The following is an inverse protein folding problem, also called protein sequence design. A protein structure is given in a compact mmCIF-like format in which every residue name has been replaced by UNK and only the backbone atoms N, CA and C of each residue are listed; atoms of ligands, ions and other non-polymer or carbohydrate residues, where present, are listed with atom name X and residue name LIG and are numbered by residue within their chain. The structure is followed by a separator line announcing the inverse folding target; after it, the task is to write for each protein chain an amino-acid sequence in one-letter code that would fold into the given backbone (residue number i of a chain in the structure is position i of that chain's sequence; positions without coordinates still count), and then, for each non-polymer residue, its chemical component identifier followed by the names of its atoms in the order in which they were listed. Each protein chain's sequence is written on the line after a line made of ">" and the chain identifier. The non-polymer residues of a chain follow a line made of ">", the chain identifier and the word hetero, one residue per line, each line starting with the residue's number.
data_IF_420199050537
#
_entry.id   IF_420199050537
#
_cell.length_a   1.000
_cell.length_b   1.000
_cell.length_c   1.000
_cell.angle_alpha   90.00
_cell.angle_beta   90.00
_cell.angle_gamma   90.00
#
_symmetry.space_group_name_H-M   'P 1'
#
loop_
_entity.id
_entity.type
_entity.pdbx_description
1 polymer ?
#
# COMPACT_ATOMS: atom_id res chain seq x y z
N UNK A 1 -11.70 1.70 21.87
CA UNK A 1 -10.36 1.98 21.42
C UNK A 1 -10.36 2.54 20.73
N UNK A 2 -10.15 3.32 19.93
CA UNK A 2 -10.18 4.53 18.89
C UNK A 2 -8.64 3.91 17.97
N UNK A 3 -9.01 4.20 16.59
CA UNK A 3 -8.26 3.89 16.06
C UNK A 3 -7.02 4.99 16.00
N UNK A 4 -6.05 5.19 15.83
CA UNK A 4 -5.21 6.23 16.14
C UNK A 4 -4.21 6.54 15.08
N UNK A 5 -3.17 7.29 15.16
CA UNK A 5 -2.09 7.39 14.45
C UNK A 5 -1.21 5.94 14.12
N UNK A 6 -1.14 5.06 15.69
CA UNK A 6 -0.75 4.03 15.57
C UNK A 6 -0.83 2.83 14.50
N UNK A 7 -2.12 3.48 14.37
CA UNK A 7 -2.56 2.45 13.48
C UNK A 7 -2.19 2.61 12.05
N UNK A 8 -2.39 3.92 11.39
CA UNK A 8 -2.40 4.66 10.27
C UNK A 8 -0.59 4.20 9.74
N UNK A 9 0.18 4.68 11.03
CA UNK A 9 1.54 4.05 10.62
C UNK A 9 2.18 2.86 10.53
N UNK A 10 1.22 1.81 11.58
CA UNK A 10 1.55 0.42 11.13
C UNK A 10 0.82 -0.28 9.62
N UNK A 11 0.03 0.50 9.52
CA UNK A 11 -0.59 0.17 8.07
C UNK A 11 1.12 0.46 6.64
N UNK A 12 0.87 1.79 6.91
CA UNK A 12 2.17 2.13 5.72
C UNK A 12 3.48 1.54 6.17
N UNK A 13 3.92 1.18 7.48
CA UNK A 13 5.17 0.24 6.81
C UNK A 13 4.50 -1.31 6.95
N UNK A 14 3.17 -1.52 6.36
CA UNK A 14 3.54 -3.11 6.44
C UNK A 14 3.36 -2.76 5.06
N UNK A 15 2.35 -1.71 4.44
CA UNK A 15 2.67 -1.60 2.71
C UNK A 15 3.71 -1.47 2.27
N UNK A 16 4.83 -0.96 2.83
CA UNK A 16 5.81 -0.49 2.05
C UNK A 16 6.59 -2.12 2.42
N UNK A 17 6.66 -2.78 3.14
CA UNK A 17 7.52 -4.23 3.56
C UNK A 17 6.70 -5.13 2.40
N UNK A 18 5.45 -4.69 1.81
CA UNK A 18 4.52 -5.75 1.01
C UNK A 18 5.57 -5.39 -0.53
N UNK A 19 5.37 -3.76 -0.33
CA UNK A 19 5.97 -3.60 -1.79
C UNK A 19 7.28 -4.03 -2.04
N UNK A 20 8.26 -4.09 -0.74
CA UNK A 20 9.65 -4.19 -0.86
C UNK A 20 9.77 -5.94 -1.49
N UNK A 21 8.93 -6.76 -0.84
CA UNK A 21 9.13 -8.33 -1.34
C UNK A 21 8.75 -8.50 -2.57
N UNK A 22 7.54 -7.84 -3.02
CA UNK A 22 7.03 -7.85 -4.44
C UNK A 22 7.28 -6.79 -5.29
N UNK A 23 7.41 -7.47 -6.57
CA UNK A 23 7.64 -6.31 -7.59
C UNK A 23 6.90 -5.03 -7.61
N UNK A 24 5.75 -5.62 -8.03
CA UNK A 24 4.57 -4.95 -8.13
C UNK A 24 3.46 -5.41 -8.45
N UNK A 25 1.97 -4.55 -7.42
CA UNK A 25 0.85 -4.71 -7.23
C UNK A 25 -0.32 -3.88 -7.43
N UNK A 26 -1.25 -4.61 -7.89
CA UNK A 26 -2.44 -3.98 -7.79
C UNK A 26 -2.70 -3.82 -6.22
N UNK A 27 -3.56 -2.47 -6.15
CA UNK A 27 -4.65 -2.07 -4.82
C UNK A 27 -4.99 -3.34 -4.81
N UNK A 28 -5.72 -4.30 -5.37
CA UNK A 28 -6.30 -5.30 -4.74
C UNK A 28 -5.45 -6.43 -4.06
N UNK A 29 -4.75 -6.39 -4.35
CA UNK A 29 -3.10 -7.35 -4.31
C UNK A 29 -2.70 -6.91 -3.05
N UNK A 30 -2.43 -5.55 -2.95
CA UNK A 30 -2.17 -5.36 -1.61
C UNK A 30 -2.82 -5.14 -0.72
N UNK A 31 -4.31 -4.75 -0.75
CA UNK A 31 -5.34 -5.02 0.29
C UNK A 31 -5.15 -6.28 0.80
N UNK A 32 -5.41 -7.58 -0.18
CA UNK A 32 -4.90 -8.74 0.35
C UNK A 32 -3.95 -9.22 1.13
N UNK A 33 -3.14 -9.03 0.99
CA UNK A 33 -1.63 -8.78 1.25
C UNK A 33 -1.78 -8.71 2.71
N UNK A 34 -2.29 -7.32 2.83
CA UNK A 34 -1.87 -6.77 4.46
C UNK A 34 -3.30 -7.35 5.62
N UNK A 35 -4.08 -8.23 4.27
CA UNK A 35 -5.54 -9.26 5.31
C UNK A 35 -4.50 -10.10 5.82
N UNK A 36 -3.72 -10.73 4.89
CA UNK A 36 -3.25 -12.36 4.91
C UNK A 36 -2.19 -12.07 6.18
N UNK A 37 -1.15 -10.92 5.82
CA UNK A 37 0.23 -11.45 6.54
C UNK A 37 0.56 -10.55 7.74
N UNK A 38 -1.02 -9.33 7.76
CA UNK A 38 -0.61 -8.41 8.63
C UNK A 38 -1.80 -8.37 9.86
N UNK A 39 -2.53 -9.23 9.28
CA UNK A 39 -4.29 -8.73 9.79
C UNK A 39 -4.92 -7.64 9.81
N UNK A 40 -4.36 -6.99 8.93
CA UNK A 40 -4.80 -5.39 8.94
C UNK A 40 -5.89 -5.43 7.75
N UNK A 41 -7.39 -5.30 8.30
CA UNK A 41 -7.84 -5.05 6.60
C UNK A 41 -8.52 -3.52 6.97
N UNK A 42 -8.19 -2.89 5.69
CA UNK A 42 -8.74 -1.81 5.42
C UNK A 42 -9.91 -1.69 4.02
N UNK A 43 -10.39 -0.91 4.15
CA UNK A 43 -11.20 -0.49 2.71
C UNK A 43 -10.35 0.37 1.65
N UNK A 44 -10.58 -0.05 0.75
CA UNK A 44 -10.11 0.40 -0.73
C UNK A 44 -9.84 2.00 -1.12
N UNK A 45 -10.85 2.43 -0.48
CA UNK A 45 -10.84 3.62 -0.05
C UNK A 45 -9.44 4.39 0.56
N UNK A 46 -9.38 3.74 2.00
CA UNK A 46 -8.31 4.66 2.56
C UNK A 46 -6.97 3.62 2.19
N UNK A 47 -6.78 2.55 1.82
CA UNK A 47 -5.85 2.26 0.96
C UNK A 47 -5.50 3.23 -0.08
N UNK A 48 -5.89 3.54 -1.02
CA UNK A 48 -5.41 4.30 -2.25
C UNK A 48 -5.37 5.50 -1.25
N UNK A 49 -5.80 6.21 -0.66
CA UNK A 49 -5.80 7.42 -0.09
C UNK A 49 -3.76 7.46 0.69
N UNK A 50 -3.59 6.19 1.55
CA UNK A 50 -2.35 6.19 1.90
C UNK A 50 -1.49 5.76 0.69
N UNK A 51 -2.06 5.27 -0.32
CA UNK A 51 -0.81 5.09 -1.26
C UNK A 51 -0.57 6.16 -1.94
N UNK A 52 -1.48 6.98 -2.11
CA UNK A 52 -1.77 8.82 -2.73
C UNK A 52 -0.70 9.34 -1.67
N UNK A 53 -0.59 9.21 -0.83
CA UNK A 53 0.12 10.50 0.23
C UNK A 53 1.91 9.50 0.56
N UNK A 54 1.45 8.39 -0.54
CA UNK A 54 2.82 7.63 0.30
C UNK A 54 4.01 7.93 -1.31
N UNK A 55 3.08 7.86 -2.08
CA UNK A 55 3.22 8.51 -3.55
C UNK A 55 4.34 9.89 -3.55
N UNK A 56 3.51 10.66 -2.91
CA UNK A 56 4.01 12.38 -2.65
C UNK A 56 5.56 11.99 -2.11
N UNK A 57 5.98 10.99 -1.53
CA UNK A 57 7.37 10.89 -0.95
C UNK A 57 8.40 10.42 -1.74
N UNK A 58 7.88 9.86 -2.78
CA UNK A 58 8.58 8.79 -3.91
C UNK A 58 9.33 7.66 -3.37
N UNK A 59 8.38 7.44 -2.38
CA UNK A 59 8.47 6.19 -1.46
C UNK A 59 7.63 5.09 -2.51
N UNK A 60 6.86 5.53 -3.60
CA UNK A 60 6.02 4.52 -4.15
C UNK A 60 5.89 5.00 -5.38
N UNK A 61 5.78 4.13 -6.11
CA UNK A 61 5.48 4.61 -8.13
C UNK A 61 3.99 4.04 -8.52
N UNK A 62 3.42 4.62 -9.44
CA UNK A 62 2.06 4.27 -10.32
C UNK A 62 2.85 3.68 -12.00
N UNK A 63 2.33 2.46 -11.98
CA UNK A 63 2.40 2.54 -13.84
C UNK A 63 0.90 1.78 -14.08
N UNK A 64 0.80 2.38 -14.95
CA UNK A 64 -0.78 1.84 -15.45
C UNK A 64 0.22 0.84 -16.72
N UNK A 65 -0.95 -0.44 -17.11
CA UNK A 65 -0.97 -1.49 -18.08
C UNK A 65 -2.15 -1.31 -18.43
N UNK A 66 -2.58 -1.49 -19.71
CA UNK A 66 -4.09 -1.18 -19.66
C UNK A 66 -4.90 -0.97 -18.65
N UNK A 67 -5.79 -1.82 -18.16
CA UNK A 67 -7.25 -1.13 -17.24
C UNK A 67 -6.19 -1.30 -15.80
N UNK A 68 -4.89 -2.27 -15.63
CA UNK A 68 -4.56 -2.40 -14.13
C UNK A 68 -3.64 -0.90 -13.64
N UNK A 69 -3.66 -1.09 -12.72
CA UNK A 69 -2.53 0.06 -11.71
C UNK A 69 -2.12 -0.70 -10.95
N UNK A 70 -0.89 -0.26 -11.01
CA UNK A 70 0.41 -1.12 -10.15
C UNK A 70 0.76 -0.36 -9.41
N UNK A 71 1.55 -0.63 -8.05
CA UNK A 71 2.14 0.10 -7.36
C UNK A 71 3.45 -0.94 -7.63
N UNK A 72 4.63 0.00 -6.80
CA UNK A 72 5.78 -0.45 -6.57
C UNK A 72 7.06 0.69 -6.01
N UNK A 73 7.59 0.33 -5.45
CA UNK A 73 8.91 0.75 -4.79
C UNK A 73 9.50 1.69 -5.92
N UNK A 74 10.17 3.04 -5.13
CA UNK A 74 11.43 3.57 -6.24
C UNK A 74 12.56 2.77 -5.90
N UNK A 75 12.93 3.06 -6.97
CA UNK A 75 14.47 2.83 -6.93
C UNK A 75 15.52 4.06 -6.89
N UNK A 76 16.18 3.94 -6.10
CA UNK A 76 16.72 4.93 -5.53
C UNK A 76 17.87 5.20 -6.10
#
# INVERSE_FOLDING_TARGET
>A
MSKSKADTKRRILAVYRILKVNNMLTLREIKSRLSSYYQIDVSRTTLYDDLNAITEFDFVEVKKIGYKVYYYLSKE
#
